data_IF_704753701411
#
_entry.id   IF_704753701411
#
_cell.length_a   1.000
_cell.length_b   1.000
_cell.length_c   1.000
_cell.angle_alpha   90.00
_cell.angle_beta   90.00
_cell.angle_gamma   90.00
#
_symmetry.space_group_name_H-M   'P 1'
#
loop_
_entity.id
_entity.type
_entity.pdbx_description
1 polymer ?
#
# COMPACT_ATOMS: atom_id res chain seq x y z
N UNK A 1 -1.39 23.58 -28.22
CA UNK A 1 -0.57 22.98 -26.75
C UNK A 1 -1.33 24.02 -25.76
N UNK A 2 -2.20 23.02 -25.04
CA UNK A 2 -2.60 24.17 -23.72
C UNK A 2 -1.61 24.03 -23.03
N UNK A 3 -2.05 24.98 -22.25
CA UNK A 3 -1.19 24.97 -20.52
C UNK A 3 -0.88 23.96 -19.56
N UNK A 4 -0.15 23.62 -19.45
CA UNK A 4 -0.30 22.74 -18.16
C UNK A 4 -1.19 22.98 -17.24
N UNK A 5 -2.39 22.76 -17.03
CA UNK A 5 -3.17 22.82 -16.05
C UNK A 5 -2.03 23.28 -14.27
N UNK A 6 -1.93 24.36 -13.41
CA UNK A 6 -1.02 24.30 -12.51
C UNK A 6 -2.08 23.08 -11.75
N UNK A 7 -1.12 21.85 -10.93
CA UNK A 7 -1.78 21.42 -10.14
C UNK A 7 -2.03 21.95 -8.63
N UNK A 8 -2.81 21.63 -7.90
CA UNK A 8 -3.47 22.13 -6.53
C UNK A 8 -2.20 22.08 -5.57
N UNK A 9 -1.71 21.12 -5.90
CA UNK A 9 -0.23 20.69 -4.55
C UNK A 9 0.77 20.61 -5.79
N UNK A 10 1.72 20.57 -5.09
CA UNK A 10 2.99 20.56 -5.99
C UNK A 10 3.86 18.87 -5.86
N UNK A 11 3.59 17.85 -4.87
CA UNK A 11 3.95 16.97 -5.07
C UNK A 11 5.01 16.69 -4.13
N UNK A 12 5.71 17.53 -3.30
CA UNK A 12 6.48 18.36 -2.25
C UNK A 12 5.26 18.12 -0.75
N UNK A 13 4.28 18.01 -0.75
CA UNK A 13 3.80 18.03 0.46
C UNK A 13 4.53 16.68 1.98
N UNK A 14 4.82 16.90 2.82
CA UNK A 14 5.17 15.91 3.59
C UNK A 14 4.31 15.78 4.73
N UNK A 15 3.68 14.57 5.35
CA UNK A 15 2.54 14.53 5.84
C UNK A 15 3.72 13.62 7.36
N UNK A 16 3.76 14.23 8.71
CA UNK A 16 4.52 13.31 9.89
C UNK A 16 3.72 13.22 10.67
N UNK A 17 3.93 12.22 12.08
CA UNK A 17 3.01 11.96 13.20
C UNK A 17 4.35 12.26 14.36
N UNK A 18 3.92 12.83 15.03
CA UNK A 18 4.80 13.52 16.77
C UNK A 18 4.26 11.88 16.98
N UNK A 19 5.87 11.76 18.14
CA UNK A 19 5.80 10.99 19.06
C UNK A 19 6.01 9.38 18.80
N UNK A 20 5.87 9.19 17.67
CA UNK A 20 6.35 7.74 16.53
C UNK A 20 7.79 7.97 15.89
N UNK A 21 8.55 8.88 16.10
CA UNK A 21 9.92 9.22 15.30
C UNK A 21 11.19 8.02 16.02
N UNK A 22 10.40 7.47 17.34
CA UNK A 22 11.02 6.72 17.99
C UNK A 22 11.53 4.90 17.65
N UNK A 23 9.92 4.64 16.84
CA UNK A 23 10.10 3.08 16.65
C UNK A 23 11.68 2.69 16.15
N UNK A 24 12.06 1.35 16.48
CA UNK A 24 12.97 1.18 15.83
C UNK A 24 13.01 0.04 14.56
N UNK A 25 13.42 0.41 13.48
CA UNK A 25 13.30 -0.74 12.30
C UNK A 25 14.19 -2.38 13.09
N UNK A 26 12.74 -3.09 12.08
CA UNK A 26 12.89 -4.26 12.27
C UNK A 26 13.92 -4.98 10.79
N UNK A 27 15.11 -5.65 11.13
CA UNK A 27 15.97 -6.25 10.15
C UNK A 27 15.21 -7.45 10.13
N UNK A 28 14.71 -8.39 10.64
CA UNK A 28 14.74 -9.84 10.78
C UNK A 28 13.24 -9.88 9.78
N UNK A 29 13.89 -11.71 9.59
CA UNK A 29 12.56 -12.30 8.57
C UNK A 29 11.12 -11.62 8.54
N UNK A 30 10.16 -11.45 8.29
CA UNK A 30 8.63 -11.37 8.34
C UNK A 30 8.25 -12.73 9.38
N UNK A 31 8.14 -12.69 9.99
CA UNK A 31 7.28 -13.79 11.18
C UNK A 31 6.21 -14.77 10.41
N UNK A 32 5.44 -14.82 9.18
CA UNK A 32 5.13 -15.45 8.13
C UNK A 32 5.17 -14.83 6.67
N UNK A 33 5.09 -15.76 5.78
CA UNK A 33 5.18 -15.81 4.56
C UNK A 33 4.15 -14.51 3.81
N UNK A 34 4.09 -13.91 3.21
CA UNK A 34 3.75 -12.69 2.99
C UNK A 34 2.52 -12.87 2.02
N UNK A 35 1.28 -12.55 1.42
CA UNK A 35 0.53 -12.44 0.33
C UNK A 35 1.35 -11.94 -0.97
N UNK A 36 2.33 -11.92 -1.23
CA UNK A 36 2.83 -11.35 -2.57
C UNK A 36 2.55 -11.92 -4.19
N UNK A 37 1.76 -11.55 -4.79
CA UNK A 37 1.53 -11.82 -6.34
C UNK A 37 2.83 -11.23 -7.27
N UNK A 38 3.65 -11.96 -7.38
CA UNK A 38 4.66 -11.68 -8.62
C UNK A 38 4.56 -11.77 -10.36
N UNK A 39 4.22 -10.55 -11.10
CA UNK A 39 3.91 -10.49 -12.36
C UNK A 39 5.04 -9.12 -12.51
N UNK A 40 6.35 -9.46 -13.12
CA UNK A 40 7.32 -8.43 -13.40
C UNK A 40 7.61 -9.51 -14.52
N UNK A 41 7.26 -9.06 -15.87
CA UNK A 41 7.86 -9.47 -17.34
C UNK A 41 8.89 -8.61 -17.90
N UNK A 42 10.33 -8.95 -17.15
CA UNK A 42 11.74 -8.49 -17.17
C UNK A 42 13.02 -9.36 -16.63
N UNK A 43 13.61 -9.44 -17.49
CA UNK A 43 14.92 -10.87 -17.60
C UNK A 43 15.52 -10.87 -16.83
N UNK A 44 15.28 -10.05 -15.43
CA UNK A 44 16.38 -10.75 -14.12
C UNK A 44 15.16 -11.10 -12.79
N UNK A 45 14.81 -10.69 -13.08
CA UNK A 45 13.55 -10.72 -11.82
C UNK A 45 12.83 -11.97 -11.71
N UNK A 46 12.34 -12.81 -13.15
CA UNK A 46 11.29 -13.62 -13.64
C UNK A 46 12.52 -14.98 -12.87
N UNK A 47 13.30 -14.76 -12.25
CA UNK A 47 14.61 -16.09 -11.60
C UNK A 47 14.94 -15.58 -10.12
N UNK A 48 14.13 -14.26 -9.83
CA UNK A 48 14.45 -14.37 -8.19
C UNK A 48 13.39 -14.72 -7.46
N UNK A 49 13.64 -15.95 -6.73
CA UNK A 49 12.83 -16.99 -6.20
C UNK A 49 12.68 -16.93 -5.10
N UNK A 50 13.31 -15.67 -4.53
CA UNK A 50 13.44 -15.18 -2.90
C UNK A 50 13.31 -13.33 -3.44
N UNK A 51 12.33 -12.28 -2.83
CA UNK A 51 12.79 -11.19 -2.52
C UNK A 51 12.91 -11.17 -1.18
N UNK A 52 14.27 -10.56 -0.59
CA UNK A 52 14.24 -10.20 0.72
C UNK A 52 13.70 -9.70 1.34
N UNK A 53 13.06 -9.44 3.04
CA UNK A 53 12.42 -8.48 3.20
C UNK A 53 12.55 -7.39 3.84
N UNK A 54 14.35 -7.39 3.71
CA UNK A 54 14.80 -5.55 3.43
C UNK A 54 14.54 -5.02 2.20
N UNK A 55 14.05 -6.01 1.24
CA UNK A 55 13.78 -5.28 -0.27
C UNK A 55 12.42 -5.16 0.09
N UNK A 56 11.29 -5.70 0.73
CA UNK A 56 10.19 -5.46 0.54
C UNK A 56 10.08 -4.16 1.00
N UNK A 57 10.30 -4.01 2.64
CA UNK A 57 10.75 -3.03 3.33
C UNK A 57 11.37 -1.51 2.87
N UNK A 58 12.15 -2.12 2.23
CA UNK A 58 12.84 -0.78 0.97
C UNK A 58 11.67 -0.12 0.39
N UNK A 59 11.19 -1.22 -0.59
CA UNK A 59 9.84 -0.45 -1.61
C UNK A 59 8.49 0.21 -0.41
N UNK A 60 8.42 -0.24 0.67
CA UNK A 60 7.18 0.26 1.67
C UNK A 60 8.16 1.85 1.84
N UNK A 61 9.14 1.47 1.88
CA UNK A 61 9.52 2.97 2.14
C UNK A 61 9.32 4.29 1.29
N UNK A 62 10.05 3.75 -0.08
CA UNK A 62 9.82 4.39 -1.13
C UNK A 62 8.70 5.09 -1.59
N UNK A 63 7.39 4.24 -1.60
CA UNK A 63 6.04 4.11 -1.76
C UNK A 63 5.68 5.43 -0.67
N UNK A 64 6.04 5.33 0.32
CA UNK A 64 5.41 6.43 1.53
C UNK A 64 6.55 7.85 1.02
N UNK A 65 7.65 7.95 0.81
CA UNK A 65 8.34 8.86 0.42
C UNK A 65 7.47 9.24 -0.77
N UNK A 66 7.31 8.58 -1.90
CA UNK A 66 6.63 9.17 -2.82
C UNK A 66 5.86 10.37 -2.28
N UNK A 67 4.63 9.32 -1.87
CA UNK A 67 3.39 10.13 -1.45
C UNK A 67 3.53 10.95 -0.19
N UNK A 68 4.77 10.84 0.27
CA UNK A 68 4.86 12.35 0.76
C UNK A 68 4.03 11.44 2.23
N UNK A 69 4.10 10.46 2.64
CA UNK A 69 3.21 9.85 3.63
C UNK A 69 4.06 9.58 5.02
N UNK A 70 3.51 9.06 6.45
CA UNK A 70 3.90 8.39 7.04
C UNK A 70 4.68 7.43 6.63
N UNK A 71 5.94 6.80 6.67
CA UNK A 71 6.40 5.43 6.37
C UNK A 71 5.66 4.96 7.46
N UNK A 72 5.70 4.66 8.97
CA UNK A 72 5.11 3.78 9.91
C UNK A 72 3.90 4.06 9.68
N UNK A 73 2.61 4.68 9.00
CA UNK A 73 1.78 4.76 8.56
C UNK A 73 1.43 3.44 7.86
N UNK A 74 1.90 3.32 6.70
CA UNK A 74 1.80 1.94 5.11
C UNK A 74 2.57 1.00 6.17
N UNK A 75 3.17 0.90 6.79
CA UNK A 75 3.95 -0.51 7.29
C UNK A 75 2.63 -0.73 8.41
N UNK A 76 1.98 0.05 9.28
CA UNK A 76 0.93 -0.55 10.53
C UNK A 76 -0.24 -0.91 9.02
N UNK A 77 -0.66 -0.18 8.39
CA UNK A 77 -1.47 -0.68 7.33
C UNK A 77 -1.23 -2.17 6.87
N UNK A 78 0.03 -2.25 6.21
CA UNK A 78 0.35 -3.72 5.56
C UNK A 78 0.37 -4.49 6.86
N UNK A 79 0.86 -4.15 8.00
CA UNK A 79 1.12 -5.40 8.89
C UNK A 79 -0.10 -5.57 9.31
N UNK A 80 -1.36 -4.87 9.17
CA UNK A 80 -2.37 -5.49 9.18
C UNK A 80 -3.29 -6.30 8.45
N UNK A 81 -2.88 -5.99 7.10
CA UNK A 81 -3.49 -6.64 6.10
C UNK A 81 -2.89 -8.04 5.73
N UNK A 82 -1.93 -7.87 6.10
CA UNK A 82 -0.48 -9.15 6.09
C UNK A 82 -0.87 -10.04 7.35
N UNK A 83 -1.27 -9.49 8.41
CA UNK A 83 -1.71 -10.29 9.58
C UNK A 83 -0.31 -11.21 10.22
N UNK A 84 0.86 -10.60 10.23
CA UNK A 84 2.31 -11.34 10.99
C UNK A 84 2.21 -12.50 11.74
N UNK A 85 1.07 -12.46 12.13
CA UNK A 85 1.09 -13.65 13.66
C UNK A 85 0.31 -14.72 13.19
N UNK A 86 -0.84 -14.31 12.19
CA UNK A 86 -1.31 -15.74 11.86
C UNK A 86 -0.52 -16.84 11.49
N UNK A 87 -1.41 -18.49 11.43
CA UNK A 87 -0.16 -19.32 11.70
C UNK A 87 -0.11 -19.72 9.85
N UNK A 88 1.19 -20.25 9.90
CA UNK A 88 1.63 -20.60 8.46
C UNK A 88 0.57 -21.24 7.66
N UNK A 89 0.18 -21.96 8.25
CA UNK A 89 -1.07 -23.21 7.27
C UNK A 89 -2.67 -22.60 6.86
N UNK A 90 -2.76 -21.72 7.97
CA UNK A 90 -3.82 -20.81 7.86
C UNK A 90 -3.80 -19.73 6.96
N UNK A 91 -2.52 -19.07 6.19
CA UNK A 91 -2.37 -18.31 5.06
C UNK A 91 -1.45 -19.66 4.40
N UNK A 92 -1.18 -20.03 4.40
CA UNK A 92 -0.55 -21.21 3.06
C UNK A 92 -1.93 -21.87 2.27
N UNK A 93 -3.31 -21.70 2.96
CA UNK A 93 -4.19 -21.91 2.26
C UNK A 93 -4.92 -20.95 1.59
N UNK A 94 -4.94 -19.52 2.15
CA UNK A 94 -5.51 -18.40 2.10
C UNK A 94 -4.59 -18.07 0.53
N UNK A 95 -3.33 -18.07 0.38
CA UNK A 95 -2.26 -18.12 -0.19
C UNK A 95 -2.61 -18.76 -1.12
N UNK A 96 -2.37 -19.96 -1.38
CA UNK A 96 -3.12 -20.43 -2.54
C UNK A 96 -4.30 -20.79 -3.07
N UNK A 97 -5.36 -20.73 -2.04
CA UNK A 97 -6.11 -20.71 -3.15
C UNK A 97 -6.67 -19.17 -3.75
N UNK A 98 -6.22 -17.88 -3.38
CA UNK A 98 -5.90 -16.33 -3.63
C UNK A 98 -5.23 -16.66 -5.08
N UNK A 99 -3.76 -16.87 -4.70
CA UNK A 99 -2.94 -16.73 -5.79
C UNK A 99 -3.22 -17.79 -7.06
N UNK A 100 -4.24 -19.33 -6.85
CA UNK A 100 -4.71 -19.86 -7.82
C UNK A 100 -6.00 -18.95 -8.46
N UNK A 101 -6.80 -18.10 -7.89
CA UNK A 101 -8.04 -17.84 -8.19
C UNK A 101 -7.10 -16.28 -9.20
N UNK A 102 -5.79 -15.61 -8.89
CA UNK A 102 -5.73 -14.32 -9.53
C UNK A 102 -5.06 -14.82 -10.15
N UNK A 103 -4.06 -15.61 -10.07
CA UNK A 103 -3.27 -16.81 -11.30
C UNK A 103 -3.66 -17.03 -12.64
N UNK A 104 -5.15 -17.86 -11.88
CA UNK A 104 -5.79 -18.54 -12.78
C UNK A 104 -6.41 -17.72 -13.47
N UNK A 105 -7.19 -16.17 -13.19
CA UNK A 105 -7.43 -14.97 -13.92
C UNK A 105 -6.68 -14.24 -15.02
N UNK A 106 -5.19 -14.51 -14.84
CA UNK A 106 -4.08 -14.05 -15.44
C UNK A 106 -3.53 -15.00 -16.54
N UNK A 107 -3.72 -16.70 -16.41
CA UNK A 107 -3.12 -17.96 -16.97
C UNK A 107 -4.25 -17.99 -18.21
N UNK A 108 -5.42 -17.74 -17.65
CA UNK A 108 -6.67 -18.53 -18.96
C UNK A 108 -6.81 -17.72 -19.96
N UNK A 109 -5.67 -17.09 -21.14
CA UNK A 109 -5.58 -16.93 -22.18
C UNK A 109 -5.98 -15.93 -22.71
N UNK A 110 -4.39 -14.67 -22.91
CA UNK A 110 -4.57 -13.78 -23.90
C UNK A 110 -5.40 -12.93 -23.38
N UNK A 111 -5.29 -12.23 -22.50
CA UNK A 111 -6.51 -11.85 -21.33
C UNK A 111 -7.17 -10.53 -20.86
N UNK A 112 -6.69 -9.64 -22.17
CA UNK A 112 -7.54 -8.10 -21.89
C UNK A 112 -8.75 -7.51 -22.06
N UNK A 113 -9.60 -8.59 -22.69
CA UNK A 113 -10.73 -8.31 -23.32
C UNK A 113 -12.27 -8.56 -22.48
N UNK A 114 -11.56 -9.55 -21.28
CA UNK A 114 -12.75 -9.95 -20.62
C UNK A 114 -12.45 -10.22 -18.83
N UNK A 115 -12.23 -8.92 -18.27
CA UNK A 115 -12.33 -8.95 -17.10
C UNK A 115 -13.85 -9.13 -16.33
N UNK A 116 -14.64 -10.57 -15.85
CA UNK A 116 -15.97 -10.48 -15.21
C UNK A 116 -16.12 -9.46 -13.90
N UNK A 117 -16.92 -9.04 -14.12
CA UNK A 117 -17.23 -8.08 -12.92
C UNK A 117 -17.14 -8.69 -11.51
N UNK A 118 -16.91 -9.98 -11.09
CA UNK A 118 -16.84 -10.86 -9.84
C UNK A 118 -15.68 -10.61 -9.00
N UNK A 119 -14.71 -10.43 -9.82
CA UNK A 119 -13.47 -10.39 -9.42
C UNK A 119 -13.25 -8.91 -9.05
N UNK A 120 -14.02 -7.59 -9.70
CA UNK A 120 -13.84 -6.04 -10.00
C UNK A 120 -14.28 -5.48 -8.09
N UNK A 121 -14.95 -6.81 -7.85
CA UNK A 121 -15.40 -5.81 -6.30
C UNK A 121 -15.02 -6.30 -4.81
N UNK A 122 -14.53 -7.48 -4.76
CA UNK A 122 -13.27 -7.71 -3.87
C UNK A 122 -12.26 -6.71 -3.77
N UNK A 123 -11.33 -6.45 -2.41
CA UNK A 123 -9.76 -6.52 -2.00
C UNK A 123 -9.09 -7.51 -2.61
N UNK A 124 -7.60 -6.90 -2.90
CA UNK A 124 -7.02 -7.93 -2.97
C UNK A 124 -5.53 -7.38 -3.01
N UNK A 125 -4.53 -8.24 -3.56
CA UNK A 125 -3.10 -7.72 -3.40
C UNK A 125 -2.78 -7.77 -2.13
N UNK A 126 -1.53 -6.97 -2.24
CA UNK A 126 -0.39 -7.33 -0.81
C UNK A 126 -0.80 -6.08 0.34
N UNK A 127 -1.51 -4.97 -0.23
CA UNK A 127 -2.65 -4.05 0.50
C UNK A 127 -3.77 -4.10 0.65
N UNK A 128 -4.25 -5.15 0.31
CA UNK A 128 -5.83 -5.67 0.54
C UNK A 128 -6.80 -4.59 -0.25
N UNK A 129 -6.24 -3.66 -1.68
CA UNK A 129 -7.49 -2.41 -1.63
C UNK A 129 -8.49 -3.04 -2.90
N UNK A 130 -9.14 -2.23 -2.28
CA UNK A 130 -10.49 -2.03 -3.10
C UNK A 130 -10.44 -1.18 -4.34
N UNK A 131 -10.72 -2.08 -5.56
CA UNK A 131 -10.72 -1.70 -6.93
C UNK A 131 -11.10 0.19 -7.10
N UNK A 132 -11.89 0.28 -6.23
CA UNK A 132 -13.05 1.35 -5.80
C UNK A 132 -11.72 2.73 -4.96
N UNK A 133 -10.94 2.00 -4.44
CA UNK A 133 -10.33 2.94 -3.42
C UNK A 133 -9.19 2.91 -4.41
N UNK A 134 -8.42 2.39 -4.99
CA UNK A 134 -7.36 2.41 -5.75
C UNK A 134 -7.43 3.34 -7.02
N UNK A 135 -8.85 3.36 -7.81
CA UNK A 135 -9.18 4.04 -8.81
C UNK A 135 -9.47 5.83 -8.55
N UNK A 136 -9.90 5.92 -7.85
CA UNK A 136 -10.14 6.97 -6.69
C UNK A 136 -9.01 7.62 -6.08
N UNK A 137 -8.23 6.85 -5.93
CA UNK A 137 -7.26 7.59 -4.86
C UNK A 137 -5.96 8.02 -6.54
N UNK A 138 -5.86 7.38 -7.71
CA UNK A 138 -5.43 7.65 -8.69
C UNK A 138 -5.61 8.53 -9.40
N UNK A 139 -7.37 8.45 -9.67
CA UNK A 139 -7.16 9.95 -9.54
C UNK A 139 -7.58 11.21 -8.91
N UNK A 140 -7.21 11.32 -7.79
CA UNK A 140 -6.60 12.09 -6.68
C UNK A 140 -5.35 12.23 -6.94
N UNK A 141 -4.52 11.40 -7.50
CA UNK A 141 -3.60 11.53 -7.47
C UNK A 141 -2.81 12.60 -8.42
N UNK A 142 -3.44 12.35 -9.41
CA UNK A 142 -3.40 12.58 -10.98
C UNK A 142 -4.15 14.83 -10.35
N UNK A 143 -5.49 14.69 -10.37
CA UNK A 143 -5.93 15.90 -10.20
C UNK A 143 -5.56 16.69 -9.20
N UNK A 144 -4.98 16.25 -8.14
CA UNK A 144 -4.40 17.33 -6.85
C UNK A 144 -3.11 17.58 -7.57
N UNK A 145 -1.88 16.12 -8.07
CA UNK A 145 -0.92 16.27 -7.63
C UNK A 145 -0.05 16.53 -8.49
N UNK A 146 -0.82 16.46 -9.62
CA UNK A 146 -0.38 16.28 -11.05
C UNK A 146 0.95 15.29 -11.74
N UNK A 147 0.60 14.16 -10.82
CA UNK A 147 1.51 12.49 -11.15
C UNK A 147 0.88 11.46 -11.25
N UNK A 148 1.65 10.74 -11.74
CA UNK A 148 0.91 9.15 -11.54
C UNK A 148 1.49 8.72 -10.07
N UNK A 149 0.24 8.18 -9.86
CA UNK A 149 0.13 7.15 -8.36
C UNK A 149 1.49 6.32 -8.60
N UNK A 150 2.13 5.88 -9.65
CA UNK A 150 3.32 5.21 -9.84
C UNK A 150 4.40 6.06 -9.89
N UNK A 151 5.54 6.03 -9.37
CA UNK A 151 7.12 6.55 -9.96
C UNK A 151 7.01 6.02 -11.54
N UNK A 152 7.61 6.88 -11.80
CA UNK A 152 8.82 5.90 -13.51
C UNK A 152 9.56 4.54 -13.23
N UNK A 153 10.08 4.07 -11.67
CA UNK A 153 11.15 3.47 -11.50
C UNK A 153 9.88 2.09 -11.50
N UNK A 154 8.69 2.35 -10.60
CA UNK A 154 7.53 1.59 -10.21
C UNK A 154 7.16 0.91 -11.93
N UNK A 155 6.48 2.42 -12.68
CA UNK A 155 5.25 2.49 -13.99
C UNK A 155 6.25 1.61 -15.09
N UNK A 156 7.27 1.58 -15.67
CA UNK A 156 8.03 1.69 -16.45
C UNK A 156 9.59 0.95 -15.99
N UNK A 157 9.16 -0.46 -14.91
CA UNK A 157 10.16 -1.60 -15.01
C UNK A 157 10.44 -2.60 -15.41
N UNK A 158 9.51 -2.63 -16.42
CA UNK A 158 9.40 -4.12 -17.53
C UNK A 158 9.55 -3.00 -18.91
N UNK A 159 10.58 -3.14 -20.10
CA UNK A 159 11.04 -3.08 -20.68
C UNK A 159 10.63 -1.64 -21.36
N UNK A 160 10.56 -0.73 -20.54
CA UNK A 160 10.15 0.80 -20.74
C UNK A 160 9.18 0.58 -21.05
N UNK A 161 7.88 -0.34 -20.90
CA UNK A 161 6.29 -0.90 -20.82
C UNK A 161 5.53 -0.05 -19.81
N UNK A 162 4.75 0.84 -20.22
CA UNK A 162 4.25 1.40 -19.44
C UNK A 162 3.23 0.25 -18.46
N UNK A 163 3.39 -0.35 -16.80
CA UNK A 163 2.88 -0.86 -16.07
C UNK A 163 1.66 -0.72 -15.28
N UNK A 164 1.21 0.67 -15.49
CA UNK A 164 0.26 1.30 -15.02
C UNK A 164 -1.34 0.89 -15.04
N UNK A 165 -1.32 -0.66 -14.64
CA UNK A 165 -2.92 -1.62 -14.88
C UNK A 165 -3.51 -1.09 -14.12
N UNK A 166 -3.60 0.17 -13.01
CA UNK A 166 -4.82 -0.01 -12.35
C UNK A 166 -5.52 -1.19 -11.45
N UNK A 167 -4.94 -2.50 -11.72
CA UNK A 167 -5.54 -3.59 -10.77
C UNK A 167 -4.89 -3.79 -9.41
N UNK A 168 -5.71 -4.14 -8.21
CA UNK A 168 -5.19 -4.56 -7.33
C UNK A 168 -4.35 -5.62 -7.32
N UNK A 169 -3.04 -6.04 -6.52
CA UNK A 169 -3.21 -7.49 -6.79
C UNK A 169 -2.05 -8.46 -8.23
N UNK A 170 -2.22 -7.02 -8.98
CA UNK A 170 -1.54 -7.08 -10.10
C UNK A 170 0.08 -7.22 -10.21
N UNK A 171 0.58 -6.06 -9.22
CA UNK A 171 2.08 -6.26 -9.07
C UNK A 171 2.13 -5.51 -7.23
N UNK A 172 3.31 -6.46 -6.70
CA UNK A 172 3.12 -5.94 -5.10
C UNK A 172 3.27 -4.47 -5.16
N UNK A 173 4.14 -4.38 -5.75
CA UNK A 173 5.05 -2.47 -6.07
C UNK A 173 4.27 -1.49 -6.23
N UNK A 174 3.75 -2.02 -7.16
CA UNK A 174 2.38 -1.33 -7.65
C UNK A 174 1.05 -1.20 -6.26
N UNK A 175 1.09 -2.25 -6.02
CA UNK A 175 -0.01 -1.90 -4.99
C UNK A 175 0.37 -1.19 -3.36
N UNK A 176 2.03 -1.09 -3.30
CA UNK A 176 2.59 0.07 -2.33
C UNK A 176 2.48 1.21 -2.65
N UNK A 177 2.25 1.59 -4.07
CA UNK A 177 2.42 2.92 -4.39
C UNK A 177 0.72 3.46 -4.56
N UNK A 178 0.11 2.41 -4.50
CA UNK A 178 -1.87 2.56 -5.04
C UNK A 178 -2.35 2.56 -3.42
N UNK A 179 -1.77 2.07 -2.66
CA UNK A 179 -1.96 2.40 -0.99
C UNK A 179 -1.57 3.75 -0.69
N UNK A 180 -0.09 3.78 -0.71
CA UNK A 180 0.22 4.75 -0.45
C UNK A 180 -0.66 6.56 -0.81
N UNK A 181 -1.23 6.64 -2.16
CA UNK A 181 -1.84 7.46 -2.54
C UNK A 181 -2.91 7.60 -2.38
N UNK A 182 -3.50 6.41 -1.76
CA UNK A 182 -4.98 6.25 -0.97
C UNK A 182 -5.24 7.03 0.25
N UNK A 183 -3.82 6.52 1.40
CA UNK A 183 -3.44 6.94 2.29
C UNK A 183 -3.42 8.14 2.20
N UNK A 184 -2.74 9.05 0.85
CA UNK A 184 -2.23 10.42 1.00
C UNK A 184 -3.90 10.88 0.80
N UNK A 185 -5.05 10.28 0.41
CA UNK A 185 -6.38 11.11 -0.39
C UNK A 185 -6.73 11.07 0.92
N UNK A 186 -6.80 10.09 1.83
CA UNK A 186 -6.85 9.68 3.18
C UNK A 186 -6.80 10.85 4.31
N UNK A 187 -5.24 11.14 4.41
CA UNK A 187 -4.65 12.45 5.24
C UNK A 187 -5.68 13.64 4.89
N UNK A 188 -5.52 13.86 3.45
CA UNK A 188 -6.08 15.28 2.96
C UNK A 188 -7.73 15.71 3.32
N UNK A 189 -8.39 14.31 3.29
CA UNK A 189 -9.74 14.10 3.74
C UNK A 189 -9.78 14.44 5.40
N UNK A 190 -9.17 13.20 6.09
CA UNK A 190 -9.32 13.77 7.52
C UNK A 190 -8.91 15.00 8.07
N UNK A 191 -7.39 15.86 7.40
CA UNK A 191 -7.54 16.88 7.93
C UNK A 191 -8.15 18.12 7.26
N UNK A 192 -9.09 18.01 6.39
CA UNK A 192 -9.73 18.59 5.32
C UNK A 192 -9.13 20.02 4.62
N UNK A 193 -7.65 19.55 4.67
CA UNK A 193 -7.16 20.10 4.31
C UNK A 193 -6.50 19.28 2.77
N UNK A 194 -6.72 19.84 1.48
CA UNK A 194 -5.48 19.08 0.58
C UNK A 194 -4.14 19.85 0.32
N UNK A 195 -3.81 19.35 0.02
CA UNK A 195 -1.96 19.31 -0.27
C UNK A 195 -1.57 19.23 1.75
N UNK A 196 -2.12 18.52 2.73
CA UNK A 196 -1.64 18.74 3.62
C UNK A 196 -0.36 18.58 4.14
N UNK A 197 0.42 19.54 4.72
CA UNK A 197 1.75 19.63 4.84
C UNK A 197 1.84 19.89 6.39
N UNK A 198 2.53 18.98 7.09
CA UNK A 198 2.54 18.78 8.55
C UNK A 198 2.72 17.23 9.55
N UNK A 199 2.35 18.33 10.80
CA UNK A 199 2.14 16.63 11.65
C UNK A 199 0.31 16.16 11.66
N UNK A 200 0.31 14.86 11.85
CA UNK A 200 -0.64 14.64 12.29
C UNK A 200 -1.32 14.46 13.43
N UNK A 201 -2.34 14.64 14.23
CA UNK A 201 -2.45 14.32 16.03
C UNK A 201 -3.00 12.72 15.98
N UNK A 202 -2.75 12.06 17.26
CA UNK A 202 -2.73 11.06 17.15
C UNK A 202 -4.25 10.43 16.59
N UNK A 203 -5.24 11.59 16.73
CA UNK A 203 -6.69 11.34 16.92
C UNK A 203 -6.89 11.50 15.00
N UNK A 204 -5.86 12.15 14.52
CA UNK A 204 -6.44 12.23 12.94
C UNK A 204 -5.40 11.05 12.37
N UNK A 205 -4.34 10.65 13.05
CA UNK A 205 -4.31 9.28 12.37
C UNK A 205 -5.11 8.26 12.95
N UNK A 206 -5.24 7.77 13.83
CA UNK A 206 -6.93 7.06 14.11
C UNK A 206 -8.16 6.82 12.80
N UNK A 207 -8.14 8.20 12.85
CA UNK A 207 -9.06 8.52 12.22
C UNK A 207 -8.96 8.44 10.29
N UNK A 208 -7.84 8.09 9.84
CA UNK A 208 -6.81 7.80 8.63
C UNK A 208 -6.91 6.63 8.64
N UNK A 209 -6.30 5.60 9.72
CA UNK A 209 -6.75 4.09 9.53
C UNK A 209 -7.70 3.56 9.64
N UNK A 210 -8.84 4.27 10.51
CA UNK A 210 -10.11 4.21 10.05
C UNK A 210 -10.91 3.80 9.09
N UNK A 211 -10.94 5.02 8.21
CA UNK A 211 -11.06 5.62 7.13
C UNK A 211 -10.68 3.95 6.02
N UNK A 212 -9.40 4.23 5.99
CA UNK A 212 -8.48 2.79 5.47
C UNK A 212 -9.50 1.65 5.37
N UNK A 213 -9.80 0.99 6.90
CA UNK A 213 -10.54 0.45 6.65
C UNK A 213 -12.42 0.34 6.90
N UNK A 214 -12.69 1.37 6.03
CA UNK A 214 -13.97 1.80 5.96
C UNK A 214 -14.63 1.93 7.09
N UNK A 215 -16.11 1.63 7.40
CA UNK A 215 -16.88 2.18 8.50
C UNK A 215 -17.26 1.54 9.30
N UNK A 216 -18.01 1.75 10.90
CA UNK A 216 -18.57 1.03 11.56
C UNK A 216 -17.69 0.19 12.21
N UNK A 217 -18.32 -0.97 13.39
CA UNK A 217 -17.78 -1.24 14.55
C UNK A 217 -16.19 -1.75 14.67
N UNK A 218 -16.22 -2.66 13.20
CA UNK A 218 -15.30 -3.03 13.29
C UNK A 218 -13.94 -2.34 12.22
N UNK A 219 -14.28 -1.16 11.65
CA UNK A 219 -12.97 -0.34 11.15
C UNK A 219 -12.07 0.34 12.54
N UNK A 220 -13.41 0.31 13.17
CA UNK A 220 -13.29 1.49 14.75
C UNK A 220 -12.24 0.16 15.66
N UNK A 221 -12.34 -0.96 15.57
CA UNK A 221 -11.34 -2.05 16.18
C UNK A 221 -10.23 -2.02 15.75
N UNK A 222 -10.10 -1.97 14.05
CA UNK A 222 -9.07 -1.82 13.39
C UNK A 222 -8.06 -0.67 13.92
N UNK A 223 -9.10 0.08 14.13
CA UNK A 223 -7.72 1.57 14.01
C UNK A 223 -7.30 1.34 15.66
N UNK A 224 -7.95 0.63 16.30
CA UNK A 224 -7.41 0.79 18.05
C UNK A 224 -6.82 0.10 17.96
N UNK A 225 -6.96 -0.91 17.47
CA UNK A 225 -5.53 -2.31 17.25
C UNK A 225 -4.79 -1.88 16.39
N UNK A 226 -4.44 -1.10 15.50
CA UNK A 226 -3.40 -0.61 15.03
C UNK A 226 -2.49 0.62 15.97
N UNK A 227 -3.77 1.47 16.69
CA UNK A 227 -2.70 2.26 17.48
C UNK A 227 -2.28 1.96 18.51
N UNK A 228 -2.75 1.02 19.09
CA UNK A 228 -2.31 -0.19 20.40
C UNK A 228 -0.95 -0.37 19.60
N UNK A 229 -0.72 -0.97 18.79
CA UNK A 229 0.54 -1.25 17.74
C UNK A 229 1.54 -0.26 17.78
N UNK A 230 1.37 0.81 17.39
CA UNK A 230 2.29 2.08 16.79
C UNK A 230 2.71 2.08 18.77
N UNK A 231 1.72 2.58 19.57
CA UNK A 231 2.30 2.70 20.87
C UNK A 231 2.58 1.70 21.41
N UNK A 232 2.96 0.75 21.63
CA UNK A 232 3.09 -0.88 21.69
C UNK A 232 4.85 -0.85 20.82
N UNK A 233 4.96 -0.66 19.91
CA UNK A 233 6.35 0.08 19.09
C UNK A 233 7.10 0.92 19.45
N UNK A 234 6.39 2.13 20.05
CA UNK A 234 7.50 3.20 19.91
C UNK A 234 7.77 2.94 21.39
N UNK A 235 7.40 2.16 22.46
CA UNK A 235 8.02 1.62 23.36
C UNK A 235 8.62 0.39 23.88
N UNK A 236 8.85 -0.07 22.58
CA UNK A 236 9.65 -1.44 22.59
C UNK A 236 8.84 -2.48 22.84
N UNK A 237 7.27 -2.50 22.82
CA UNK A 237 6.83 -3.30 23.58
C UNK A 237 5.76 -4.52 22.36
N UNK A 238 6.24 -4.23 21.38
CA UNK A 238 5.41 -4.46 20.22
C UNK A 238 6.70 -4.37 18.81
N UNK A 239 6.76 -4.97 17.77
CA UNK A 239 6.85 -5.02 16.56
C UNK A 239 6.48 -4.40 15.43
N UNK A 240 7.21 -3.72 14.86
CA UNK A 240 6.26 -3.01 13.53
C UNK A 240 7.50 -4.03 12.49
N UNK A 241 6.90 -5.01 12.15
CA UNK A 241 7.55 -5.60 10.75
C UNK A 241 8.02 -5.89 9.58
N UNK A 242 7.08 -5.00 9.23
CA UNK A 242 7.01 -3.87 7.76
C UNK A 242 8.37 -2.49 8.00
N UNK A 243 8.62 -1.82 9.04
CA UNK A 243 9.43 -1.02 9.17
C UNK A 243 10.63 -1.21 9.40
N UNK A 244 11.20 0.14 8.52
CA UNK A 244 13.15 -0.32 8.73
C UNK A 244 13.03 1.19 7.80
N UNK A 245 14.21 1.80 8.51
CA UNK A 245 14.60 3.19 8.37
C UNK A 245 15.25 3.26 7.24
#
# INVERSE_FOLDING_TARGET
>A
MSQPKACRCTGKEKTTIEGLSKIPSYTGDFPSPLQVMWYVPEQDELFKLHISDTEIRRWIREAAEYHGIPHVLLAIILQQENGPNATAIQKAGQFAERTITTFGAIVDKRLWDIFPDAISKGSSGFANMSRGALLDASKYTENNYGRNPLSNEVRYRAFGIDQDTRVSGDDWKADLYYCSAHLRQLIDRVTGSPCHNGALTMDQLREVIKAYNGSGPMADKYADDAMKTLKGASTGASTLYFYEQ
#
